data_IF_929456777690
#
_entry.id   IF_929456777690
#
_cell.length_a   1.000
_cell.length_b   1.000
_cell.length_c   1.000
_cell.angle_alpha   90.00
_cell.angle_beta   90.00
_cell.angle_gamma   90.00
#
_symmetry.space_group_name_H-M   'P 1'
#
loop_
_entity.id
_entity.type
_entity.pdbx_description
1 polymer ?
#
# COMPACT_ATOMS: atom_id res chain seq x y z
N UNK A 1 -21.13 1.19 14.19
CA UNK A 1 -20.21 0.66 12.64
C UNK A 1 -19.41 -0.25 13.11
N UNK A 2 -18.69 -1.09 11.95
CA UNK A 2 -17.74 -1.99 12.16
C UNK A 2 -16.74 -1.53 10.70
N UNK A 3 -15.83 -1.45 11.14
CA UNK A 3 -14.35 -1.34 10.14
C UNK A 3 -13.40 -2.33 9.84
N UNK A 4 -13.06 -2.52 8.71
CA UNK A 4 -11.90 -3.41 8.42
C UNK A 4 -10.82 -2.62 8.02
N UNK A 5 -9.56 -3.03 8.20
CA UNK A 5 -8.29 -2.48 7.47
C UNK A 5 -7.29 -4.00 6.86
N UNK A 6 -7.35 -3.86 5.64
CA UNK A 6 -6.60 -5.02 4.66
C UNK A 6 -5.02 -3.94 4.48
N UNK A 7 -4.29 -4.70 4.91
CA UNK A 7 -2.90 -4.78 4.77
C UNK A 7 -2.40 -5.39 3.84
N UNK A 8 -1.74 -5.05 2.66
CA UNK A 8 -0.85 -6.17 1.71
C UNK A 8 0.15 -5.87 1.88
N UNK A 9 1.01 -6.59 2.52
CA UNK A 9 2.60 -6.62 2.81
C UNK A 9 3.35 -6.72 1.24
N UNK A 10 4.49 -5.56 1.69
CA UNK A 10 5.36 -5.39 0.41
C UNK A 10 4.47 -5.13 -1.04
N UNK A 11 3.29 -5.17 -1.09
CA UNK A 11 2.26 -4.57 -2.55
C UNK A 11 2.76 -3.60 -3.50
N UNK A 12 3.87 -2.39 -3.23
CA UNK A 12 4.09 -1.68 -3.46
C UNK A 12 5.68 -2.10 -4.09
N UNK A 13 5.48 -2.00 -5.48
CA UNK A 13 7.13 -2.19 -6.22
C UNK A 13 7.25 -0.77 -7.17
N UNK A 14 8.44 -0.47 -7.90
CA UNK A 14 8.51 -0.41 -9.11
C UNK A 14 8.00 -0.57 -10.44
N UNK A 15 8.22 -0.06 -11.33
CA UNK A 15 8.29 -0.61 -13.05
C UNK A 15 8.95 -1.77 -13.19
N UNK A 16 8.79 -2.29 -13.76
CA UNK A 16 9.79 -3.81 -14.02
C UNK A 16 9.98 -3.86 -15.76
N UNK A 17 10.87 -3.85 -16.26
CA UNK A 17 10.85 -3.85 -17.29
C UNK A 17 10.44 -4.98 -18.44
N UNK A 18 10.19 -6.77 -17.41
CA UNK A 18 10.23 -7.50 -18.15
C UNK A 18 8.20 -7.71 -18.06
N UNK A 19 7.84 -6.49 -17.31
CA UNK A 19 6.40 -6.32 -17.31
C UNK A 19 5.39 -5.36 -18.29
N UNK A 20 6.83 -4.43 -19.28
CA UNK A 20 6.50 -3.58 -19.76
C UNK A 20 6.43 -2.27 -19.37
N UNK A 21 7.25 -2.08 -18.34
CA UNK A 21 7.54 -0.89 -17.54
C UNK A 21 6.41 -0.25 -16.47
N UNK A 22 5.78 -1.80 -16.31
CA UNK A 22 4.46 -2.12 -15.18
C UNK A 22 4.86 -2.24 -13.88
N UNK A 23 4.48 -2.34 -12.58
CA UNK A 23 4.68 -2.94 -11.38
C UNK A 23 3.59 -3.96 -11.13
N UNK A 24 3.94 -5.06 -10.48
CA UNK A 24 3.46 -6.26 -10.61
C UNK A 24 1.69 -6.09 -10.05
N UNK A 25 1.37 -4.98 -9.47
CA UNK A 25 0.41 -4.33 -8.85
C UNK A 25 -1.06 -4.16 -10.05
N UNK A 26 0.05 -3.64 -11.00
CA UNK A 26 -0.50 -3.19 -12.28
C UNK A 26 -0.95 -4.03 -13.33
N UNK A 27 0.16 -5.12 -13.50
CA UNK A 27 -0.55 -6.29 -14.34
C UNK A 27 -1.10 -7.35 -13.84
N UNK A 28 -1.36 -7.58 -12.21
CA UNK A 28 -2.25 -8.70 -11.84
C UNK A 28 -3.81 -8.20 -12.26
N UNK A 29 -4.35 -8.91 -12.40
CA UNK A 29 -5.77 -9.23 -12.63
C UNK A 29 -6.43 -9.03 -11.15
N UNK A 30 -6.98 -8.07 -10.96
CA UNK A 30 -7.04 -7.63 -9.46
C UNK A 30 -8.69 -6.99 -9.49
N UNK A 31 -9.72 -7.60 -10.27
CA UNK A 31 -11.15 -6.99 -10.15
C UNK A 31 -11.80 -6.55 -9.36
N UNK A 32 -11.76 -7.23 -8.04
CA UNK A 32 -12.20 -6.52 -6.70
C UNK A 32 -11.46 -5.48 -6.40
N UNK A 33 -10.20 -5.59 -6.38
CA UNK A 33 -10.17 -4.19 -5.93
C UNK A 33 -10.16 -3.01 -7.03
N UNK A 34 -9.85 -2.93 -8.47
CA UNK A 34 -10.27 -2.52 -9.07
C UNK A 34 -11.60 -1.38 -8.67
N UNK A 35 -12.88 -2.83 -8.71
CA UNK A 35 -13.93 -2.16 -8.30
C UNK A 35 -13.72 -1.31 -6.74
N UNK A 36 -12.99 -1.67 -5.90
CA UNK A 36 -13.02 -1.30 -4.91
C UNK A 36 -12.75 0.77 -4.86
N UNK A 37 -11.68 0.93 -5.87
CA UNK A 37 -10.75 1.86 -5.88
C UNK A 37 -11.71 2.77 -6.75
N UNK A 38 -12.88 2.19 -7.76
CA UNK A 38 -13.62 3.17 -8.82
C UNK A 38 -14.61 3.43 -8.07
N UNK A 39 -15.25 2.62 -6.55
CA UNK A 39 -16.61 2.75 -5.86
C UNK A 39 -15.41 3.58 -4.35
N UNK A 40 -15.04 3.80 -4.56
CA UNK A 40 -14.38 4.34 -3.19
C UNK A 40 -13.55 5.50 -2.99
N UNK A 41 -12.65 6.00 -2.27
CA UNK A 41 -11.78 7.04 -2.29
C UNK A 41 -10.64 6.58 -2.18
N UNK A 42 -9.30 6.89 -3.59
CA UNK A 42 -8.27 7.35 -3.48
C UNK A 42 -6.97 7.44 -2.97
N UNK A 43 -5.73 7.49 -2.85
CA UNK A 43 -4.85 8.31 -2.25
C UNK A 43 -3.19 7.76 -2.20
N UNK A 44 -2.15 8.06 -1.90
CA UNK A 44 -0.92 7.72 -1.43
C UNK A 44 -0.46 7.97 -0.13
N UNK A 45 -0.04 6.87 0.24
CA UNK A 45 0.78 6.73 1.70
C UNK A 45 2.09 6.60 1.64
N UNK A 46 2.73 7.55 2.51
CA UNK A 46 4.13 7.23 3.20
C UNK A 46 3.87 6.82 4.76
N UNK A 47 4.65 5.37 5.02
CA UNK A 47 3.56 5.11 6.33
C UNK A 47 4.34 5.95 7.59
N UNK A 48 5.94 6.70 7.03
CA UNK A 48 6.47 7.63 8.03
C UNK A 48 6.50 8.82 7.49
N UNK A 49 7.34 9.10 6.29
CA UNK A 49 7.43 10.27 5.88
C UNK A 49 8.42 10.10 4.08
N UNK A 50 8.11 10.91 3.14
CA UNK A 50 8.86 10.76 2.34
C UNK A 50 9.98 10.30 1.54
N UNK A 51 10.46 8.90 0.74
CA UNK A 51 11.67 8.75 1.22
C UNK A 51 12.04 8.03 2.06
N UNK A 52 11.48 7.50 3.57
CA UNK A 52 11.94 6.38 4.72
C UNK A 52 11.49 5.19 3.89
N UNK A 53 12.65 4.56 3.85
CA UNK A 53 12.23 3.24 4.03
C UNK A 53 12.08 2.57 5.11
N UNK A 54 11.12 1.57 6.06
CA UNK A 54 10.65 1.11 7.08
C UNK A 54 10.41 -0.08 7.04
N UNK A 55 10.71 -0.71 8.55
CA UNK A 55 10.30 -2.01 8.88
C UNK A 55 9.12 -2.57 8.94
N UNK A 56 8.79 -3.57 9.00
CA UNK A 56 6.68 -4.48 8.93
C UNK A 56 6.92 -3.38 10.38
N UNK A 57 7.66 -3.77 11.87
CA UNK A 57 7.14 -3.21 12.75
C UNK A 57 6.75 -1.97 12.88
N UNK A 58 7.69 -0.83 12.55
CA UNK A 58 7.52 0.62 12.76
C UNK A 58 6.74 1.10 11.58
N UNK A 59 6.27 0.17 10.28
CA UNK A 59 5.19 0.39 9.39
C UNK A 59 3.65 0.07 9.81
N UNK A 60 3.44 -0.54 10.23
CA UNK A 60 2.77 -1.02 11.62
C UNK A 60 1.91 -0.39 12.35
N UNK A 61 2.59 -0.15 13.39
CA UNK A 61 2.80 1.18 14.44
C UNK A 61 2.34 2.56 13.90
N UNK A 62 2.72 2.67 13.01
CA UNK A 62 2.27 4.21 11.92
C UNK A 62 0.72 4.24 11.48
N UNK A 63 0.63 2.63 10.95
CA UNK A 63 -0.44 2.28 10.35
C UNK A 63 -2.01 2.43 10.98
N UNK A 64 -1.25 1.89 12.45
CA UNK A 64 -2.46 1.68 13.80
C UNK A 64 -2.47 3.44 14.63
N UNK A 65 -2.23 4.25 13.76
CA UNK A 65 -1.57 5.57 14.57
C UNK A 65 -0.50 6.52 15.78
N UNK A 66 0.24 4.73 15.69
CA UNK A 66 1.31 5.17 16.83
C UNK A 66 2.31 6.26 16.03
N UNK A 67 3.19 7.10 17.22
CA UNK A 67 4.46 7.22 17.01
C UNK A 67 5.44 6.49 16.63
N UNK A 68 5.91 6.30 15.45
CA UNK A 68 7.17 4.86 15.23
C UNK A 68 8.48 5.06 16.26
N UNK A 69 8.26 6.59 16.23
CA UNK A 69 9.67 6.98 17.03
C UNK A 69 9.55 7.10 18.46
N UNK A 70 8.73 6.71 19.40
CA UNK A 70 8.44 6.90 20.66
C UNK A 70 7.88 5.23 21.14
#
# INVERSE_FOLDING_TARGET
>A
MKSLIMIIDGMADRPIPELGEKTPLEVAKTPNMDKLAENGINGIMDPIKPGVRVGSDTAHLSILGYNPYK
#
